data_IF_869605383022
#
_entry.id   IF_869605383022
#
_cell.length_a   1.000
_cell.length_b   1.000
_cell.length_c   1.000
_cell.angle_alpha   90.00
_cell.angle_beta   90.00
_cell.angle_gamma   90.00
#
_symmetry.space_group_name_H-M   'P 1'
#
loop_
_entity.id
_entity.type
_entity.pdbx_description
1 polymer ?
#
# COMPACT_ATOMS: atom_id res chain seq x y z
N UNK A 1 -0.60 15.80 2.16
CA UNK A 1 -1.01 15.93 2.92
C UNK A 1 -0.78 17.32 3.55
N UNK A 2 0.39 17.79 3.36
CA UNK A 2 0.83 19.06 3.48
C UNK A 2 -0.08 20.82 2.97
N UNK A 3 0.00 20.09 1.31
CA UNK A 3 -0.74 20.77 0.43
C UNK A 3 -2.32 21.62 1.03
N UNK A 4 -2.62 20.34 0.96
CA UNK A 4 -4.32 19.95 0.96
C UNK A 4 -5.12 20.89 2.40
N UNK A 5 -4.24 20.65 3.61
CA UNK A 5 -4.25 21.56 5.00
C UNK A 5 -3.98 22.75 4.39
N UNK A 6 -2.86 23.38 3.51
CA UNK A 6 -2.66 25.00 3.44
C UNK A 6 -3.89 24.97 2.09
N UNK A 7 -4.35 24.71 1.20
CA UNK A 7 -5.69 24.68 0.75
C UNK A 7 -6.78 24.89 1.63
N UNK A 8 -7.22 24.12 2.43
CA UNK A 8 -8.15 24.09 3.38
C UNK A 8 -7.94 25.27 4.22
N UNK A 9 -7.00 25.93 5.08
CA UNK A 9 -6.64 27.54 5.83
C UNK A 9 -6.81 28.15 5.15
N UNK A 10 -6.52 28.12 3.20
CA UNK A 10 -6.35 29.65 2.74
C UNK A 10 -8.35 29.58 2.08
N UNK A 11 -8.99 28.62 2.26
CA UNK A 11 -10.11 28.47 1.99
C UNK A 11 -11.32 29.45 3.10
N UNK A 12 -12.04 30.72 2.53
CA UNK A 12 -13.00 31.06 3.75
C UNK A 12 -13.93 30.18 3.81
N UNK A 13 -14.32 29.45 3.06
CA UNK A 13 -15.60 28.55 2.76
C UNK A 13 -15.63 27.02 3.75
N UNK A 14 -14.34 26.75 3.55
CA UNK A 14 -14.10 25.58 4.53
C UNK A 14 -13.27 25.58 6.08
N UNK A 15 -14.28 25.07 7.12
CA UNK A 15 -13.38 25.91 8.55
C UNK A 15 -13.46 27.18 8.75
N UNK A 16 -14.03 27.94 7.85
CA UNK A 16 -13.56 29.54 8.38
C UNK A 16 -13.54 29.42 10.13
N UNK A 17 -12.56 30.64 10.48
CA UNK A 17 -11.99 30.52 11.86
C UNK A 17 -11.29 29.76 12.40
N UNK A 18 -11.20 28.43 11.79
CA UNK A 18 -9.82 27.18 11.90
C UNK A 18 -9.04 27.39 11.14
N UNK A 19 -7.73 26.89 12.38
CA UNK A 19 -6.62 26.59 11.30
C UNK A 19 -6.42 24.86 11.76
N UNK A 20 -5.96 24.26 10.88
CA UNK A 20 -5.51 22.78 10.74
C UNK A 20 -4.10 22.58 10.60
N UNK A 21 -3.63 22.68 11.95
CA UNK A 21 -2.48 22.00 12.14
C UNK A 21 -2.10 20.27 11.61
N UNK A 22 -0.69 20.00 11.78
CA UNK A 22 -0.54 18.87 11.54
C UNK A 22 0.84 18.48 11.72
N UNK A 23 0.64 17.05 12.45
CA UNK A 23 2.48 16.12 12.87
C UNK A 23 2.93 15.15 11.78
N UNK A 24 3.77 15.18 11.28
CA UNK A 24 4.29 14.22 10.35
C UNK A 24 5.27 13.34 10.93
N UNK A 25 4.71 11.74 11.27
CA UNK A 25 5.80 10.59 11.36
C UNK A 25 6.24 9.76 10.13
N UNK A 26 7.50 9.71 10.22
CA UNK A 26 7.66 8.49 9.01
C UNK A 26 7.28 7.37 9.93
N UNK A 27 7.26 6.25 9.12
CA UNK A 27 6.76 4.73 9.22
C UNK A 27 8.06 4.11 9.21
N UNK A 28 8.88 4.05 8.03
CA UNK A 28 9.87 3.46 7.76
C UNK A 28 9.39 2.47 7.17
N UNK A 29 8.23 1.94 7.09
CA UNK A 29 7.48 0.51 6.40
C UNK A 29 7.56 -0.22 7.48
N UNK A 30 8.15 0.46 8.92
CA UNK A 30 8.08 -0.85 10.06
C UNK A 30 6.60 -0.60 10.99
N UNK A 31 6.45 -1.88 10.88
CA UNK A 31 5.37 -1.82 11.81
C UNK A 31 5.58 -1.20 13.59
N UNK A 32 6.19 -1.44 14.09
CA UNK A 32 6.58 -0.92 15.24
C UNK A 32 7.06 0.66 15.83
N UNK A 33 7.57 0.94 14.40
CA UNK A 33 7.76 2.61 14.47
C UNK A 33 6.22 3.20 14.06
N UNK A 34 5.62 2.46 13.24
CA UNK A 34 4.42 3.44 12.77
C UNK A 34 3.22 3.10 13.97
N UNK A 35 3.07 2.29 14.92
CA UNK A 35 2.67 2.24 15.53
C UNK A 35 2.88 2.93 17.03
N UNK A 36 3.95 3.36 17.28
CA UNK A 36 4.80 4.03 18.48
C UNK A 36 4.16 5.77 17.95
N UNK A 37 4.45 5.48 16.36
CA UNK A 37 3.79 7.06 16.08
C UNK A 37 2.58 7.57 16.08
N UNK A 38 1.93 6.48 15.88
CA UNK A 38 0.12 6.84 15.83
C UNK A 38 -0.19 6.78 17.79
N UNK A 39 1.06 5.65 18.71
CA UNK A 39 0.79 5.70 19.58
C UNK A 39 1.01 7.27 20.65
N UNK A 40 2.37 7.83 19.81
CA UNK A 40 2.68 9.18 20.31
C UNK A 40 1.37 10.48 19.99
N UNK A 41 1.22 10.30 18.83
CA UNK A 41 -0.20 11.41 18.25
C UNK A 41 -1.32 11.24 19.28
N UNK A 42 -1.87 9.95 19.51
CA UNK A 42 -2.27 9.42 20.64
C UNK A 42 -2.28 9.61 22.12
N UNK A 43 -1.48 10.15 22.69
CA UNK A 43 -0.81 10.03 23.84
C UNK A 43 -0.72 11.40 24.13
N UNK A 44 -0.02 12.01 23.43
CA UNK A 44 0.31 13.88 23.73
C UNK A 44 1.80 13.64 23.92
N UNK A 45 2.05 12.54 24.17
CA UNK A 45 4.11 12.44 25.34
C UNK A 45 4.97 12.88 23.95
N UNK A 46 5.46 13.53 23.88
CA UNK A 46 7.07 13.77 23.44
C UNK A 46 7.98 13.49 24.73
N UNK A 47 9.61 13.32 24.66
CA UNK A 47 9.97 12.38 25.49
C UNK A 47 10.40 13.23 26.87
N UNK A 48 9.74 14.54 27.24
CA UNK A 48 10.06 15.09 28.08
C UNK A 48 8.12 16.00 28.67
N UNK A 49 8.18 14.92 29.78
CA UNK A 49 6.82 15.96 30.68
C UNK A 49 7.83 16.68 31.54
N UNK A 50 7.39 18.34 31.38
CA UNK A 50 7.28 19.18 32.55
C UNK A 50 6.61 19.43 33.00
N UNK A 51 6.09 18.73 34.55
CA UNK A 51 5.09 19.32 35.64
C UNK A 51 5.33 20.64 35.81
N UNK A 52 4.37 21.30 34.72
CA UNK A 52 4.15 22.65 35.50
C UNK A 52 2.73 23.03 35.37
N UNK A 53 2.07 23.64 36.38
CA UNK A 53 0.83 23.44 36.80
C UNK A 53 0.18 24.61 35.37
N UNK A 54 0.30 24.80 34.05
CA UNK A 54 -0.14 25.00 32.89
C UNK A 54 -0.34 23.94 32.53
N UNK A 55 -1.65 23.65 32.06
CA UNK A 55 -1.60 22.86 31.30
C UNK A 55 -1.12 22.99 29.62
N UNK A 56 -0.19 22.91 29.82
CA UNK A 56 0.60 23.35 28.80
C UNK A 56 0.96 21.26 27.96
N UNK A 57 0.14 20.89 27.49
CA UNK A 57 0.31 19.60 26.54
C UNK A 57 -0.02 20.09 25.00
N UNK A 58 0.08 18.91 24.43
CA UNK A 58 -0.08 19.11 22.73
C UNK A 58 -1.23 18.89 22.52
N UNK A 59 -1.99 19.70 21.24
CA UNK A 59 -3.10 19.49 21.38
C UNK A 59 -4.16 18.27 21.03
N UNK A 60 -5.21 17.54 21.59
CA UNK A 60 -5.31 16.46 20.95
C UNK A 60 -5.92 15.88 19.62
N UNK A 61 -5.40 14.55 19.25
CA UNK A 61 -5.19 14.75 17.71
C UNK A 61 -6.71 14.40 17.18
N UNK A 62 -7.51 15.28 16.18
CA UNK A 62 -8.30 15.07 16.00
C UNK A 62 -8.81 13.63 15.05
N UNK A 63 -7.66 13.35 14.58
CA UNK A 63 -7.43 12.43 13.54
C UNK A 63 -6.16 11.65 12.87
N UNK A 64 -5.86 10.54 12.23
CA UNK A 64 -4.88 9.94 11.80
C UNK A 64 -5.13 10.00 10.18
N UNK A 65 -4.46 10.40 9.60
CA UNK A 65 -4.30 10.18 8.30
C UNK A 65 -2.91 9.23 7.62
N UNK A 66 -3.13 7.80 7.49
CA UNK A 66 -2.50 6.69 7.29
C UNK A 66 -2.65 5.51 7.88
N UNK A 67 -2.53 4.47 7.45
CA UNK A 67 -0.88 3.80 6.85
C UNK A 67 -1.24 3.66 5.48
N UNK A 68 -0.33 3.52 4.22
CA UNK A 68 -0.16 2.93 2.94
C UNK A 68 -0.47 1.30 3.14
N UNK A 69 0.35 1.00 4.24
CA UNK A 69 -0.79 -0.83 4.11
C UNK A 69 -1.11 -1.34 5.47
N UNK A 70 -1.91 -2.03 4.77
CA UNK A 70 -3.45 -2.36 5.87
C UNK A 70 -2.87 -3.42 7.31
N UNK A 71 -1.54 -4.17 6.83
CA UNK A 71 -1.35 -4.60 8.50
C UNK A 71 -1.07 -3.20 9.30
N UNK A 72 -0.07 -2.14 8.92
CA UNK A 72 -0.13 -1.00 9.69
C UNK A 72 -1.61 -0.13 10.00
N UNK A 73 -2.25 -0.02 9.10
CA UNK A 73 -3.47 0.85 9.22
C UNK A 73 -4.37 -0.35 10.03
N UNK A 74 -4.42 -1.55 10.09
CA UNK A 74 -5.24 -2.36 10.97
C UNK A 74 -4.75 -2.33 12.85
N UNK A 75 -3.16 -2.06 12.68
CA UNK A 75 -2.91 -2.25 13.68
C UNK A 75 -3.06 -1.07 14.47
N UNK A 76 -3.38 0.43 13.78
CA UNK A 76 -3.37 1.74 13.96
C UNK A 76 -4.90 1.73 14.31
N UNK A 77 -6.00 1.24 13.58
CA UNK A 77 -7.18 0.97 13.34
C UNK A 77 -7.85 -0.19 13.99
N UNK A 78 -7.19 -0.90 15.20
CA UNK A 78 -7.41 -1.61 16.28
C UNK A 78 -8.15 -0.81 17.50
N UNK A 79 -7.69 0.65 16.97
CA UNK A 79 -8.31 1.41 18.15
C UNK A 79 -9.39 2.13 17.17
N UNK A 80 -9.76 2.23 16.26
CA UNK A 80 -10.58 2.85 15.46
C UNK A 80 -11.91 2.22 14.85
N UNK A 81 -11.54 1.37 14.56
CA UNK A 81 -13.01 0.09 13.53
C UNK A 81 -12.76 0.10 11.84
N UNK A 82 -13.33 -1.19 11.63
CA UNK A 82 -13.13 -2.02 9.96
C UNK A 82 -13.13 -1.30 8.79
N UNK A 83 -12.47 -1.96 8.14
CA UNK A 83 -13.08 -1.62 6.32
C UNK A 83 -12.88 -3.42 5.49
N UNK A 84 -13.95 -2.59 4.73
CA UNK A 84 -13.96 -3.69 3.20
C UNK A 84 -13.89 -3.06 2.14
N UNK A 85 -12.85 -3.53 1.40
CA UNK A 85 -12.75 -2.89 0.39
C UNK A 85 -12.76 -3.95 -1.19
N UNK A 86 -13.73 -3.69 -2.32
CA UNK A 86 -14.25 -4.28 -3.25
C UNK A 86 -13.20 -4.44 -4.39
N UNK A 87 -12.00 -4.75 -3.98
CA UNK A 87 -10.34 -5.10 -4.91
C UNK A 87 -10.98 -6.44 -5.39
N UNK A 88 -11.20 -7.33 -4.37
CA UNK A 88 -11.55 -9.01 -5.05
C UNK A 88 -12.69 -9.39 -5.55
N UNK A 89 -13.71 -8.47 -6.00
CA UNK A 89 -14.81 -8.83 -7.05
C UNK A 89 -14.13 -8.17 -8.49
N UNK A 90 -13.61 -7.16 -8.28
CA UNK A 90 -12.89 -6.62 -10.12
C UNK A 90 -12.58 -7.67 -10.22
N UNK A 91 -10.97 -8.69 -9.60
CA UNK A 91 -10.56 -9.39 -10.24
C UNK A 91 -11.06 -10.52 -10.59
N UNK A 92 -12.17 -11.24 -9.89
CA UNK A 92 -13.40 -12.72 -10.12
C UNK A 92 -13.73 -12.04 -11.43
N UNK A 93 -14.50 -10.90 -11.96
CA UNK A 93 -15.23 -10.19 -13.22
C UNK A 93 -14.45 -10.33 -13.73
N UNK A 94 -13.41 -10.11 -13.89
CA UNK A 94 -12.25 -10.15 -14.89
C UNK A 94 -11.84 -11.93 -15.77
N UNK A 95 -11.88 -12.63 -14.52
CA UNK A 95 -11.57 -14.05 -14.46
C UNK A 95 -12.83 -14.65 -15.34
N UNK A 96 -14.08 -14.03 -15.35
CA UNK A 96 -15.41 -14.77 -15.51
C UNK A 96 -15.19 -14.11 -16.97
N UNK A 97 -15.14 -12.62 -17.58
CA UNK A 97 -15.09 -11.69 -18.25
C UNK A 97 -14.15 -12.90 -19.78
N UNK A 98 -12.69 -13.36 -19.15
CA UNK A 98 -12.12 -14.21 -20.34
C UNK A 98 -12.10 -15.59 -19.86
N UNK A 99 -13.54 -15.89 -19.31
CA UNK A 99 -13.47 -17.50 -19.38
C UNK A 99 -11.85 -18.20 -18.52
N UNK A 100 -11.19 -17.56 -17.28
CA UNK A 100 -10.67 -18.20 -16.90
C UNK A 100 -10.61 -19.11 -15.73
N UNK A 101 -10.55 -20.08 -15.99
CA UNK A 101 -11.30 -20.91 -14.71
C UNK A 101 -9.57 -21.63 -14.22
N UNK A 102 -8.72 -22.14 -14.61
CA UNK A 102 -7.72 -22.12 -13.81
C UNK A 102 -6.31 -21.44 -13.11
N UNK A 103 -5.84 -20.75 -12.48
CA UNK A 103 -5.31 -19.80 -12.13
C UNK A 103 -4.68 -19.89 -10.85
N UNK A 104 -3.42 -19.48 -10.89
CA UNK A 104 -2.43 -19.72 -9.38
C UNK A 104 -2.76 -18.11 -9.02
N UNK A 105 -2.04 -18.22 -7.71
CA UNK A 105 -2.86 -16.85 -6.59
C UNK A 105 -1.04 -16.77 -5.55
N UNK A 106 -0.55 -15.93 -5.69
CA UNK A 106 0.79 -15.45 -4.78
C UNK A 106 0.12 -14.36 -3.97
N UNK A 107 0.44 -14.89 -2.67
CA UNK A 107 -0.31 -13.76 -1.48
C UNK A 107 1.34 -13.38 -0.58
N UNK A 108 1.56 -12.01 0.04
CA UNK A 108 2.42 -11.62 0.83
C UNK A 108 1.59 -12.31 1.96
N UNK A 109 2.50 -12.59 2.71
CA UNK A 109 2.50 -12.91 4.24
C UNK A 109 2.08 -11.75 5.37
N UNK A 110 0.53 -11.29 4.99
CA UNK A 110 0.58 -10.40 5.82
C UNK A 110 -0.76 -10.17 5.81
N UNK A 111 -1.62 -9.22 6.18
CA UNK A 111 -3.00 -8.61 6.43
C UNK A 111 -3.54 -8.63 5.19
N UNK A 112 -2.95 -7.83 4.46
CA UNK A 112 -3.50 -7.16 2.99
C UNK A 112 -3.06 -8.70 1.82
N UNK A 113 -2.15 -9.19 2.16
CA UNK A 113 -2.44 -10.33 1.43
C UNK A 113 -2.92 -11.75 1.79
N UNK A 114 -3.16 -11.84 3.26
CA UNK A 114 -4.01 -13.11 3.77
C UNK A 114 -5.15 -12.56 3.70
N UNK A 115 -5.84 -11.50 3.80
CA UNK A 115 -6.96 -11.28 3.66
C UNK A 115 -7.71 -11.32 2.20
N UNK A 116 -6.90 -10.71 1.12
CA UNK A 116 -7.33 -10.48 -0.04
C UNK A 116 -7.39 -12.10 -0.47
N UNK A 117 -6.27 -13.29 -0.11
CA UNK A 117 -6.55 -14.80 -0.39
C UNK A 117 -7.92 -15.27 0.08
N UNK A 118 -8.04 -14.80 1.33
CA UNK A 118 -9.39 -15.70 2.07
C UNK A 118 -10.58 -15.04 1.57
N UNK A 119 -10.92 -13.85 1.21
CA UNK A 119 -11.90 -13.13 0.30
C UNK A 119 -11.92 -13.44 -0.97
N UNK A 120 -10.63 -13.78 -1.71
CA UNK A 120 -10.95 -14.41 -3.19
C UNK A 120 -11.26 -15.90 -3.10
N UNK A 121 -10.68 -16.62 -2.66
CA UNK A 121 -11.36 -17.98 -2.14
C UNK A 121 -12.68 -18.23 -2.09
N UNK A 122 -12.96 -17.75 -0.82
CA UNK A 122 -14.81 -17.32 -0.89
C UNK A 122 -15.57 -16.89 -1.86
N UNK A 123 -15.00 -15.64 -2.76
CA UNK A 123 -16.11 -15.47 -3.46
C UNK A 123 -15.83 -15.67 -5.04
N UNK A 124 -14.11 -16.85 -5.13
CA UNK A 124 -14.73 -17.89 -6.45
C UNK A 124 -15.44 -18.85 -5.94
N UNK A 125 -15.59 -19.33 -4.96
CA UNK A 125 -16.27 -20.37 -5.08
C UNK A 125 -17.95 -19.98 -5.07
N UNK A 126 -18.15 -18.84 -4.22
CA UNK A 126 -19.34 -18.79 -4.20
C UNK A 126 -19.94 -18.60 -6.07
N UNK A 127 -18.86 -17.47 -6.49
CA UNK A 127 -19.41 -17.33 -7.94
C UNK A 127 -19.09 -18.46 -9.44
N UNK A 128 -18.87 -19.91 -8.76
CA UNK A 128 -18.30 -20.58 -9.81
C UNK A 128 -17.17 -20.34 -10.30
N UNK A 129 -15.93 -19.72 -10.34
CA UNK A 129 -15.56 -18.78 -10.93
C UNK A 129 -14.41 -19.30 -11.62
N UNK A 130 -13.97 -20.90 -10.97
CA UNK A 130 -13.00 -21.12 -11.44
C UNK A 130 -12.35 -22.18 -10.18
N UNK A 131 -10.79 -22.92 -10.18
CA UNK A 131 -10.01 -23.19 -9.05
C UNK A 131 -9.23 -22.75 -9.17
N UNK A 132 -8.19 -22.60 -7.94
CA UNK A 132 -6.76 -22.57 -7.46
C UNK A 132 -5.75 -23.51 -7.91
N UNK A 133 -5.14 -23.85 -8.73
CA UNK A 133 -4.01 -24.48 -9.35
C UNK A 133 -2.74 -24.62 -7.79
N UNK A 134 -2.90 -23.94 -7.42
CA UNK A 134 -1.70 -23.22 -6.33
C UNK A 134 -1.87 -21.92 -5.51
N UNK A 135 -1.64 -22.05 -4.06
CA UNK A 135 -1.73 -20.76 -3.67
C UNK A 135 -0.69 -20.52 -3.04
N UNK A 136 0.28 -19.55 -3.30
CA UNK A 136 1.44 -19.70 -2.42
C UNK A 136 1.90 -18.40 -1.45
N UNK A 137 2.90 -18.30 -0.60
CA UNK A 137 2.95 -17.02 0.33
C UNK A 137 3.93 -16.56 -0.20
N UNK A 138 4.59 -15.73 -0.63
CA UNK A 138 5.23 -14.95 -0.82
C UNK A 138 6.24 -14.40 0.23
N UNK A 139 7.60 -14.64 0.77
CA UNK A 139 8.75 -14.66 1.93
C UNK A 139 9.00 -13.39 1.84
N UNK A 140 9.17 -12.59 2.93
CA UNK A 140 9.92 -11.37 3.38
C UNK A 140 10.97 -11.58 3.20
N UNK A 141 12.01 -10.65 2.39
CA UNK A 141 12.83 -10.48 2.12
C UNK A 141 13.64 -11.30 1.04
N UNK A 142 14.59 -11.77 1.14
CA UNK A 142 15.32 -12.76 0.28
C UNK A 142 15.72 -13.71 0.61
N UNK A 143 14.57 -14.74 0.80
CA UNK A 143 14.63 -16.27 1.01
C UNK A 143 14.53 -17.13 -0.77
N UNK A 144 15.80 -16.93 -1.35
CA UNK A 144 16.29 -17.52 -2.25
C UNK A 144 15.29 -19.15 -2.47
N UNK A 145 15.79 -19.81 -1.40
CA UNK A 145 15.28 -21.35 -1.89
C UNK A 145 13.69 -21.11 -1.49
N UNK A 146 12.96 -20.50 -0.91
CA UNK A 146 11.58 -20.17 -1.10
C UNK A 146 11.26 -19.83 -2.36
N UNK A 147 11.84 -18.62 -3.16
CA UNK A 147 11.44 -17.98 -4.05
C UNK A 147 11.36 -19.14 -5.32
N UNK A 148 12.66 -19.56 -5.06
CA UNK A 148 12.87 -20.81 -5.92
C UNK A 148 11.96 -22.09 -5.99
N UNK A 149 11.60 -22.71 -4.70
CA UNK A 149 10.55 -23.65 -5.01
C UNK A 149 9.09 -23.18 -5.54
N UNK A 150 8.72 -22.20 -4.94
CA UNK A 150 7.29 -21.28 -5.72
C UNK A 150 7.46 -21.00 -7.40
N UNK A 151 8.64 -20.55 -7.45
CA UNK A 151 8.75 -20.20 -9.13
C UNK A 151 8.73 -22.14 -9.94
N UNK A 152 9.46 -23.20 -9.20
CA UNK A 152 9.52 -24.07 -9.39
C UNK A 152 8.08 -24.88 -9.37
N UNK A 153 7.17 -24.48 -8.71
CA UNK A 153 5.59 -24.87 -8.48
C UNK A 153 4.59 -24.10 -9.76
N UNK A 154 5.09 -22.41 -10.10
CA UNK A 154 4.64 -21.82 -10.87
C UNK A 154 4.90 -22.43 -12.50
N UNK A 155 5.91 -23.07 -12.64
CA UNK A 155 6.54 -23.34 -13.94
C UNK A 155 6.09 -25.06 -14.21
N UNK A 156 6.11 -25.85 -13.64
CA UNK A 156 5.21 -27.04 -13.53
C UNK A 156 3.81 -27.24 -13.71
N UNK A 157 2.75 -26.07 -13.41
CA UNK A 157 1.82 -25.68 -13.51
C UNK A 157 1.36 -25.39 -15.03
N UNK A 158 -0.09 -26.29 -15.05
CA UNK A 158 -0.63 -25.61 -16.22
C UNK A 158 -1.31 -24.18 -16.38
N UNK A 159 -1.68 -23.82 -15.11
CA UNK A 159 -1.78 -21.84 -14.86
C UNK A 159 -1.33 -21.54 -15.59
N UNK A 160 -1.89 -20.72 -16.78
CA UNK A 160 -1.28 -19.55 -17.46
C UNK A 160 -1.32 -18.23 -16.22
N UNK A 161 -2.75 -17.98 -15.90
CA UNK A 161 -2.71 -16.90 -15.43
C UNK A 161 -2.71 -16.88 -13.77
N UNK A 162 -1.54 -15.89 -13.57
CA UNK A 162 -1.25 -15.85 -12.22
C UNK A 162 -1.41 -14.60 -11.35
N UNK A 163 -2.17 -14.67 -9.89
CA UNK A 163 -3.43 -13.72 -9.81
C UNK A 163 -1.99 -13.04 -8.33
N UNK A 164 -1.59 -12.48 -8.13
CA UNK A 164 -0.68 -11.75 -7.30
C UNK A 164 -1.48 -10.29 -6.33
N UNK A 165 -1.53 -10.69 -5.11
CA UNK A 165 -1.91 -9.79 -3.82
C UNK A 165 -0.88 -9.99 -2.90
N UNK A 166 0.13 -8.95 -3.15
CA UNK A 166 1.67 -8.38 -2.72
C UNK A 166 2.11 -7.09 -3.02
N UNK A 167 2.60 -6.97 -2.01
CA UNK A 167 3.73 -5.18 -2.37
C UNK A 167 4.58 -5.62 -3.03
N UNK A 168 5.14 -3.89 -3.57
CA UNK A 168 6.01 -4.05 -4.97
C UNK A 168 7.45 -4.90 -4.80
N UNK A 169 7.98 -4.82 -3.27
CA UNK A 169 9.28 -5.65 -3.10
C UNK A 169 8.91 -6.99 -3.01
N UNK A 170 8.06 -7.91 -2.78
CA UNK A 170 7.89 -9.32 -3.03
C UNK A 170 8.01 -9.69 -4.48
N UNK A 171 7.05 -9.09 -4.93
CA UNK A 171 7.39 -8.77 -6.96
C UNK A 171 8.90 -8.72 -6.88
N UNK A 172 9.47 -7.57 -6.99
CA UNK A 172 10.89 -7.30 -6.74
C UNK A 172 11.55 -9.06 -6.83
N UNK A 173 11.54 -9.61 -5.82
CA UNK A 173 12.33 -10.50 -5.41
C UNK A 173 11.70 -11.68 -6.12
N UNK A 174 10.59 -11.65 -6.34
CA UNK A 174 10.19 -13.06 -7.28
C UNK A 174 10.50 -13.03 -8.79
N UNK A 175 10.97 -11.57 -9.20
CA UNK A 175 11.01 -11.60 -10.59
C UNK A 175 12.64 -11.50 -10.69
N UNK A 176 13.30 -11.42 -9.75
CA UNK A 176 14.67 -11.98 -9.84
C UNK A 176 14.95 -13.62 -10.07
N UNK A 177 14.01 -14.11 -9.89
CA UNK A 177 13.95 -15.88 -9.56
C UNK A 177 13.23 -15.83 -10.79
N UNK A 178 11.95 -15.58 -11.58
CA UNK A 178 11.48 -15.34 -12.57
C UNK A 178 12.07 -15.78 -13.46
N UNK A 179 12.98 -14.38 -13.61
CA UNK A 179 14.15 -14.18 -14.76
C UNK A 179 14.89 -15.61 -14.79
N UNK A 180 15.73 -15.37 -13.53
CA UNK A 180 16.54 -16.75 -13.83
C UNK A 180 16.60 -18.20 -13.84
N UNK A 181 14.98 -18.90 -13.89
CA UNK A 181 14.34 -19.54 -14.37
C UNK A 181 13.68 -19.59 -15.70
N UNK A 182 14.25 -18.16 -16.08
CA UNK A 182 13.16 -18.22 -17.61
C UNK A 182 11.95 -18.51 -17.81
N UNK A 183 11.34 -18.08 -16.74
CA UNK A 183 9.44 -18.36 -16.83
C UNK A 183 8.74 -17.70 -17.31
N UNK A 184 8.62 -18.01 -18.84
CA UNK A 184 7.68 -17.20 -19.20
C UNK A 184 6.03 -17.03 -20.24
N UNK A 185 5.68 -16.51 -20.86
CA UNK A 185 3.93 -17.03 -21.04
C UNK A 185 3.27 -16.67 -20.26
N UNK A 186 3.29 -16.13 -18.80
CA UNK A 186 2.30 -16.32 -17.82
C UNK A 186 1.59 -14.88 -18.51
N UNK A 187 0.38 -14.83 -18.28
CA UNK A 187 -0.34 -13.85 -17.65
C UNK A 187 -0.80 -13.21 -16.16
N UNK A 188 0.14 -12.19 -15.86
CA UNK A 188 -0.21 -11.58 -14.53
C UNK A 188 -1.61 -10.93 -14.32
N UNK A 189 -1.95 -10.85 -13.46
CA UNK A 189 -2.91 -9.94 -12.63
C UNK A 189 -2.42 -9.37 -11.44
N UNK A 190 -2.17 -8.03 -11.27
CA UNK A 190 -1.40 -7.22 -10.55
C UNK A 190 -2.88 -6.66 -9.49
N UNK A 191 -2.76 -6.58 -8.47
CA UNK A 191 -3.09 -5.94 -7.54
C UNK A 191 -2.66 -4.32 -7.31
N UNK A 192 -3.48 -3.07 -7.33
CA UNK A 192 -2.87 -2.11 -6.86
C UNK A 192 -1.67 -1.55 -6.28
N UNK A 193 -1.64 -2.40 -5.58
CA UNK A 193 -0.19 -2.40 -4.21
C UNK A 193 1.30 -2.29 -5.46
N UNK A 194 0.93 -2.65 -6.61
CA UNK A 194 2.29 -3.01 -7.79
C UNK A 194 2.16 -2.91 -9.06
N UNK A 195 0.75 -2.56 -9.69
CA UNK A 195 0.30 -2.44 -10.78
C UNK A 195 1.11 -1.46 -11.80
N UNK A 196 1.58 -0.35 -10.67
CA UNK A 196 1.82 1.11 -11.40
C UNK A 196 3.40 0.95 -10.97
N UNK A 197 4.12 0.21 -10.18
CA UNK A 197 5.57 0.46 -10.02
C UNK A 197 6.51 0.65 -10.97
N UNK A 198 7.28 1.73 -10.72
CA UNK A 198 7.60 2.32 -11.95
C UNK A 198 9.07 1.09 -12.43
N UNK A 199 10.00 0.51 -11.21
CA UNK A 199 10.69 -0.66 -10.76
C UNK A 199 10.47 -1.71 -11.50
N UNK A 200 8.93 -2.35 -11.95
CA UNK A 200 8.71 -3.47 -12.30
C UNK A 200 8.39 -3.24 -13.87
N UNK A 201 9.01 -1.78 -14.63
CA UNK A 201 8.63 -0.99 -15.82
C UNK A 201 10.05 -1.34 -16.43
N UNK A 202 10.58 -2.12 -16.34
CA UNK A 202 11.93 -2.24 -17.13
C UNK A 202 12.36 -2.65 -18.16
N UNK A 203 12.86 -2.68 -19.83
CA UNK A 203 13.02 -3.27 -20.85
C UNK A 203 13.81 -4.84 -20.33
N UNK A 204 14.34 -4.66 -18.96
CA UNK A 204 14.28 -6.25 -18.99
C UNK A 204 13.57 -7.24 -18.56
N UNK A 205 12.53 -6.58 -17.68
CA UNK A 205 11.07 -6.88 -16.85
C UNK A 205 10.15 -7.37 -18.03
N UNK A 206 10.26 -6.67 -19.15
CA UNK A 206 9.26 -6.87 -20.06
C UNK A 206 8.71 -8.19 -20.61
N UNK A 207 9.64 -8.98 -21.20
CA UNK A 207 9.94 -10.05 -21.69
C UNK A 207 8.85 -10.96 -20.67
N UNK A 208 9.00 -10.88 -19.49
CA UNK A 208 8.14 -11.60 -18.26
C UNK A 208 6.93 -10.86 -17.83
N UNK A 209 6.23 -9.58 -17.69
CA UNK A 209 5.19 -8.57 -17.39
C UNK A 209 4.55 -8.23 -18.60
N UNK A 210 5.07 -8.02 -19.53
CA UNK A 210 4.24 -7.25 -20.84
C UNK A 210 3.08 -8.16 -20.70
N UNK A 211 2.03 -7.15 -20.64
CA UNK A 211 0.94 -7.67 -21.06
C UNK A 211 -0.14 -7.66 -20.08
N UNK A 212 0.79 -7.64 -18.25
CA UNK A 212 0.12 -7.51 -16.82
C UNK A 212 -1.12 -6.68 -16.83
N UNK A 213 -2.17 -7.87 -16.54
CA UNK A 213 -3.30 -6.96 -16.20
C UNK A 213 -3.47 -6.38 -15.15
N UNK A 214 -3.55 -5.06 -14.18
CA UNK A 214 -3.41 -4.98 -13.50
C UNK A 214 -4.99 -4.00 -12.65
N UNK A 215 -5.39 -3.61 -11.84
CA UNK A 215 -6.37 -2.92 -11.09
C UNK A 215 -5.49 -1.78 -10.45
N UNK A 216 -5.83 -0.34 -11.20
CA UNK A 216 -5.36 0.74 -10.58
C UNK A 216 -6.12 1.99 -10.22
N UNK A 217 -5.91 2.45 -9.03
CA UNK A 217 -6.77 3.70 -8.85
C UNK A 217 -6.75 4.86 -9.39
N UNK A 218 -8.34 5.34 -9.86
CA UNK A 218 -8.09 6.40 -10.29
C UNK A 218 -7.32 7.97 -10.36
N UNK A 219 -6.73 8.01 -11.75
CA UNK A 219 -5.69 9.18 -11.82
C UNK A 219 -6.92 10.56 -11.33
N UNK A 220 -6.50 10.80 -10.03
CA UNK A 220 -7.08 12.45 -9.67
C UNK A 220 -6.32 13.02 -10.23
N UNK A 221 -6.37 14.66 -10.48
CA UNK A 221 -5.52 15.95 -11.10
C UNK A 221 -5.95 16.86 -10.12
N UNK A 222 -4.74 17.42 -9.35
CA UNK A 222 -5.19 17.92 -8.00
C UNK A 222 -4.15 19.47 -8.66
N UNK A 223 -4.87 20.33 -8.68
CA UNK A 223 -4.55 21.72 -9.40
C UNK A 223 -3.44 22.36 -8.39
N UNK A 224 -2.63 23.04 -9.03
CA UNK A 224 -1.65 23.64 -7.87
C UNK A 224 -0.94 22.85 -6.90
N UNK A 225 -0.89 21.51 -7.32
CA UNK A 225 -0.26 20.86 -6.19
C UNK A 225 1.32 20.64 -6.75
N UNK A 226 1.29 20.52 -8.16
CA UNK A 226 2.94 20.41 -8.60
C UNK A 226 3.83 21.90 -8.72
N UNK A 227 3.19 22.63 -8.16
CA UNK A 227 3.40 24.56 -8.14
C UNK A 227 4.06 24.08 -6.64
N UNK A 228 3.34 23.66 -5.80
CA UNK A 228 3.52 23.82 -3.94
C UNK A 228 4.97 22.83 -3.91
N UNK A 229 5.00 21.73 -4.92
CA UNK A 229 6.06 20.40 -4.60
C UNK A 229 7.32 21.38 -5.63
N UNK A 230 7.25 22.46 -6.16
CA UNK A 230 8.46 23.15 -6.44
C UNK A 230 8.82 23.88 -6.16
N UNK A 231 8.15 24.40 -5.08
CA UNK A 231 8.63 25.54 -4.16
C UNK A 231 9.56 24.63 -2.87
N UNK A 232 9.22 24.13 -2.35
CA UNK A 232 10.27 23.03 -1.54
C UNK A 232 11.16 23.15 -1.57
N UNK A 233 12.20 23.91 -0.34
CA UNK A 233 13.69 24.06 -0.92
C UNK A 233 14.14 23.84 0.63
N UNK A 234 15.39 23.29 0.67
CA UNK A 234 15.64 22.62 2.09
C UNK A 234 16.87 23.45 2.72
N UNK A 235 17.33 24.93 1.98
CA UNK A 235 17.70 25.70 2.95
C UNK A 235 16.90 27.02 3.38
N UNK A 236 15.57 26.87 2.96
CA UNK A 236 14.41 27.52 3.78
C UNK A 236 13.88 26.64 4.60
N UNK A 237 13.82 26.86 5.74
CA UNK A 237 13.46 26.39 6.94
C UNK A 237 11.83 26.53 6.96
N UNK A 238 11.20 25.95 6.11
CA UNK A 238 9.71 26.61 5.92
C UNK A 238 9.14 26.78 7.75
N UNK A 239 9.64 27.98 7.72
CA UNK A 239 8.66 28.70 8.64
C UNK A 239 7.34 29.28 8.23
N UNK A 240 6.72 28.33 8.12
CA UNK A 240 4.96 28.49 7.83
C UNK A 240 4.97 29.43 9.24
N UNK A 241 3.49 30.29 9.21
CA UNK A 241 3.24 30.93 9.95
C UNK A 241 2.43 30.49 11.21
N UNK A 242 2.14 29.01 10.80
CA UNK A 242 1.35 27.60 11.38
C UNK A 242 2.51 26.51 12.25
N UNK A 243 3.88 27.12 11.66
CA UNK A 243 4.56 25.65 12.81
C UNK A 243 4.79 24.99 12.43
N UNK A 244 4.57 24.21 10.93
CA UNK A 244 4.70 23.05 9.94
C UNK A 244 5.80 23.19 9.10
N UNK A 245 6.50 21.85 9.50
CA UNK A 245 7.79 21.59 8.61
C UNK A 245 7.42 20.46 8.33
N UNK A 246 7.30 20.29 6.79
CA UNK A 246 7.82 19.38 5.61
C UNK A 246 8.99 18.75 5.60
N UNK A 247 10.21 19.01 6.33
CA UNK A 247 11.52 19.10 6.03
C UNK A 247 11.87 18.93 7.10
N UNK A 248 12.30 18.11 8.46
CA UNK A 248 12.74 18.18 9.71
C UNK A 248 14.44 16.93 9.27
#
# INVERSE_FOLDING_TARGET
MAFAIDEINRNPNLLPNVTLGYSLYDNCVQLGIGFRAALSLASGQEEKVVLDETCVGTPPILGIVGDSSSTRSIAISTVYGLYRVPLVHAMIQILSHFGWTWTGLLVSDDDYGLHAARTFQSDLVQTGGGCLAYVEVLPWGNDQAELRRIVDVMRKSTARVVIVFAHESHMINLMEEVVRQNVTGLQWMASEAWTSAAVLQTPHLMPYLGGTLGIAIRRGEIAGFRDFLLQIRPDLQHNNSYGNSIVR
#
